data_IF_514660679539
#
_entry.id   IF_514660679539
#
_cell.length_a   1.000
_cell.length_b   1.000
_cell.length_c   1.000
_cell.angle_alpha   90.00
_cell.angle_beta   90.00
_cell.angle_gamma   90.00
#
_symmetry.space_group_name_H-M   'P 1'
#
loop_
_entity.id
_entity.type
_entity.pdbx_description
1 polymer ?
#
# COMPACT_ATOMS: atom_id res chain seq x y z
N UNK A 1 -10.44 6.96 -32.81
CA UNK A 1 -10.68 7.30 -30.95
C UNK A 1 -8.81 7.32 -31.25
N UNK A 2 -8.46 8.51 -30.72
CA UNK A 2 -6.95 8.94 -30.96
C UNK A 2 -6.67 8.54 -29.30
N UNK A 3 -5.84 7.05 -29.47
CA UNK A 3 -5.41 6.42 -28.29
C UNK A 3 -4.08 7.44 -27.53
N UNK A 4 -4.09 8.10 -26.68
CA UNK A 4 -2.78 8.59 -26.24
C UNK A 4 -2.23 7.73 -25.38
N UNK A 5 -0.99 8.19 -24.87
CA UNK A 5 -0.55 7.02 -24.07
C UNK A 5 -1.04 7.17 -22.19
N UNK A 6 -1.72 8.56 -22.30
CA UNK A 6 -2.13 8.41 -20.94
C UNK A 6 -3.28 7.01 -20.89
N UNK A 7 -4.60 7.10 -21.75
CA UNK A 7 -5.39 5.97 -21.56
C UNK A 7 -4.25 4.53 -21.46
N UNK A 8 -3.58 4.53 -22.20
CA UNK A 8 -2.71 2.71 -21.98
C UNK A 8 -2.51 2.69 -20.86
N UNK A 9 -1.58 4.22 -20.16
CA UNK A 9 -1.28 3.89 -18.58
C UNK A 9 -2.27 4.06 -17.72
N UNK A 10 -3.54 4.18 -18.01
CA UNK A 10 -4.85 3.96 -17.26
C UNK A 10 -5.04 2.35 -16.98
N UNK A 11 -5.12 1.96 -18.50
CA UNK A 11 -5.57 0.78 -18.87
C UNK A 11 -4.73 -0.54 -18.12
N UNK A 12 -3.55 -0.47 -18.29
CA UNK A 12 -2.35 -1.00 -17.68
C UNK A 12 -2.50 -1.01 -16.27
N UNK A 13 -2.73 0.32 -15.63
CA UNK A 13 -2.82 0.17 -14.12
C UNK A 13 -3.96 -0.24 -13.39
N UNK A 14 -4.96 -0.45 -14.40
CA UNK A 14 -6.13 -1.45 -14.08
C UNK A 14 -6.27 -2.92 -14.40
N UNK A 15 -5.44 -3.33 -15.37
CA UNK A 15 -4.87 -4.59 -15.46
C UNK A 15 -4.21 -4.92 -14.28
N UNK A 16 -3.23 -4.05 -14.20
CA UNK A 16 -2.65 -4.32 -12.15
C UNK A 16 -3.24 -4.55 -11.77
N UNK A 17 -4.25 -3.30 -11.17
CA UNK A 17 -5.11 -3.50 -10.12
C UNK A 17 -6.18 -4.39 -9.94
N UNK A 18 -6.21 -5.70 -11.31
CA UNK A 18 -7.23 -6.89 -11.84
C UNK A 18 -5.99 -8.24 -11.40
N UNK A 19 -4.45 -7.99 -11.21
CA UNK A 19 -3.67 -9.20 -10.46
C UNK A 19 -3.68 -9.60 -11.95
N UNK A 20 -3.76 -8.84 -13.20
CA UNK A 20 -3.27 -9.76 -14.34
C UNK A 20 -1.72 -10.19 -14.65
N UNK A 21 -1.72 -11.50 -15.41
CA UNK A 21 0.10 -11.47 -15.44
C UNK A 21 0.41 -10.77 -16.14
N UNK A 22 1.82 -10.30 -16.85
CA UNK A 22 2.22 -9.51 -18.14
C UNK A 22 1.76 -9.92 -19.30
N UNK A 23 1.85 -11.44 -19.72
CA UNK A 23 1.20 -12.23 -20.87
C UNK A 23 -0.22 -11.95 -21.35
N UNK A 24 -1.33 -11.95 -20.01
CA UNK A 24 -2.45 -11.86 -19.82
C UNK A 24 -2.51 -10.40 -20.13
N UNK A 25 -2.41 -9.33 -19.51
CA UNK A 25 -2.19 -7.58 -20.39
C UNK A 25 -2.43 -7.52 -21.51
N UNK A 26 -0.76 -7.85 -22.13
CA UNK A 26 -0.06 -7.78 -23.26
C UNK A 26 -1.25 -8.22 -24.11
N UNK A 27 -1.51 -9.57 -23.97
CA UNK A 27 -2.68 -10.11 -24.95
C UNK A 27 -3.83 -9.34 -24.99
N UNK A 28 -4.46 -9.15 -24.32
CA UNK A 28 -5.67 -8.06 -23.75
C UNK A 28 -5.35 -6.88 -24.50
N UNK A 29 -4.66 -6.00 -23.95
CA UNK A 29 -4.15 -4.95 -25.54
C UNK A 29 -4.04 -5.00 -26.25
N UNK A 30 -3.47 -5.83 -26.86
CA UNK A 30 -2.97 -6.64 -28.43
C UNK A 30 -4.02 -6.91 -29.26
N UNK A 31 -5.79 -7.43 -28.18
CA UNK A 31 -7.15 -8.13 -29.07
C UNK A 31 -7.49 -6.79 -29.20
N UNK A 32 -7.89 -5.61 -28.31
CA UNK A 32 -8.23 -4.62 -28.29
C UNK A 32 -8.09 -3.33 -29.31
N UNK A 33 -6.70 -3.59 -29.22
CA UNK A 33 -5.59 -2.04 -30.01
C UNK A 33 -4.66 -2.97 -30.68
N UNK A 34 -5.12 -4.06 -31.50
CA UNK A 34 -4.13 -4.98 -32.63
C UNK A 34 -2.61 -4.39 -32.57
N UNK A 35 -2.60 -3.52 -33.92
CA UNK A 35 -1.38 -2.80 -34.32
C UNK A 35 -1.06 -1.37 -33.60
N UNK A 36 -2.04 -0.54 -33.03
CA UNK A 36 -1.72 0.60 -32.70
C UNK A 36 -1.47 -0.03 -31.05
N UNK A 37 -1.42 -0.81 -30.27
CA UNK A 37 -0.91 -1.58 -29.22
C UNK A 37 0.34 -1.48 -28.91
N UNK A 38 0.53 -1.02 -27.34
CA UNK A 38 2.28 -0.78 -27.55
C UNK A 38 2.74 -1.94 -27.45
N UNK A 39 4.31 -1.80 -27.27
CA UNK A 39 5.33 -2.95 -27.76
C UNK A 39 5.14 -3.83 -26.33
N UNK A 40 4.96 -5.27 -26.78
CA UNK A 40 5.17 -6.27 -25.59
C UNK A 40 5.92 -5.12 -24.82
N UNK A 41 7.25 -5.16 -24.96
CA UNK A 41 8.08 -4.52 -24.04
C UNK A 41 7.80 -3.59 -23.12
N UNK A 42 7.35 -2.74 -23.45
CA UNK A 42 6.57 -0.96 -22.60
C UNK A 42 5.79 -1.58 -21.86
N UNK A 43 4.70 -2.92 -22.41
CA UNK A 43 3.72 -3.42 -21.11
C UNK A 43 4.35 -3.78 -19.99
N UNK A 44 5.27 -4.86 -20.68
CA UNK A 44 6.29 -5.28 -19.66
C UNK A 44 6.70 -4.96 -18.54
N UNK A 45 7.92 -3.19 -18.55
CA UNK A 45 8.05 -2.65 -18.31
C UNK A 45 7.18 -1.84 -17.27
N UNK A 46 6.39 -1.20 -17.61
CA UNK A 46 4.72 -0.49 -16.79
C UNK A 46 4.53 -1.90 -15.52
N UNK A 47 4.34 -2.77 -15.85
CA UNK A 47 3.76 -3.65 -15.15
C UNK A 47 4.59 -4.01 -13.84
N UNK A 48 6.05 -4.33 -14.30
CA UNK A 48 6.91 -4.31 -13.63
C UNK A 48 7.60 -3.14 -12.78
N UNK A 49 7.21 -1.75 -13.37
CA UNK A 49 7.68 -0.66 -12.31
C UNK A 49 6.13 -0.44 -11.21
N UNK A 50 5.17 -1.17 -11.55
CA UNK A 50 3.98 -0.96 -11.05
C UNK A 50 4.16 -1.64 -9.91
N UNK A 51 4.51 -2.80 -10.59
CA UNK A 51 5.26 -4.10 -9.28
C UNK A 51 6.49 -3.34 -8.54
N UNK A 52 7.13 -2.71 -8.56
CA UNK A 52 8.80 -2.07 -8.14
C UNK A 52 7.82 -1.25 -6.94
N UNK A 53 7.10 -0.53 -7.75
CA UNK A 53 6.16 0.54 -6.70
C UNK A 53 5.62 -0.10 -5.70
N UNK A 54 4.48 -0.87 -5.98
CA UNK A 54 3.72 -1.96 -5.04
C UNK A 54 4.65 -2.27 -4.46
N UNK A 55 5.52 -3.04 -4.77
CA UNK A 55 6.66 -3.83 -3.78
C UNK A 55 7.10 -2.56 -2.56
N UNK A 56 7.52 -1.57 -3.11
CA UNK A 56 7.80 -0.44 -2.04
C UNK A 56 6.42 0.14 -1.25
N UNK A 57 4.98 -0.24 -2.22
CA UNK A 57 3.95 0.11 -1.08
C UNK A 57 3.68 -1.36 -0.07
N UNK A 58 3.90 -2.61 -0.50
CA UNK A 58 3.38 -3.96 -0.21
C UNK A 58 4.19 -4.59 0.65
N UNK A 59 5.34 -4.14 0.65
CA UNK A 59 6.50 -4.68 2.09
C UNK A 59 5.75 -3.96 2.74
N UNK A 60 4.87 -3.25 2.70
CA UNK A 60 4.17 -2.01 3.41
C UNK A 60 2.64 -2.77 3.39
N UNK A 61 2.09 -3.49 2.75
CA UNK A 61 0.67 -4.16 2.53
C UNK A 61 0.57 -6.00 2.52
N UNK A 62 -0.23 -5.80 4.04
CA UNK A 62 -0.55 -6.86 4.54
C UNK A 62 -2.06 -6.78 4.20
N UNK A 63 -2.28 -7.02 2.66
CA UNK A 63 -3.85 -7.30 2.75
C UNK A 63 -4.31 -8.61 2.32
N UNK A 64 -5.22 -9.97 2.86
CA UNK A 64 -6.25 -9.23 3.63
C UNK A 64 -7.22 -9.92 4.61
N UNK A 65 -7.16 -9.62 5.61
CA UNK A 65 -7.89 -10.64 6.93
C UNK A 65 -7.50 -10.19 8.39
N UNK A 66 -7.38 -9.09 8.79
CA UNK A 66 -7.43 -8.88 10.32
C UNK A 66 -8.62 -8.72 10.44
N UNK A 67 -8.90 -10.47 11.06
CA UNK A 67 -9.88 -10.31 11.89
C UNK A 67 -10.49 -8.91 12.75
N UNK A 68 -11.62 -8.44 12.95
CA UNK A 68 -12.04 -7.20 13.57
C UNK A 68 -11.51 -7.31 15.07
N UNK A 69 -11.25 -8.44 15.34
CA UNK A 69 -11.04 -8.51 16.87
C UNK A 69 -9.53 -8.60 17.26
N UNK A 70 -8.52 -8.95 16.34
CA UNK A 70 -6.99 -8.54 16.24
C UNK A 70 -6.50 -7.37 16.07
N UNK A 71 -7.69 -5.99 15.72
CA UNK A 71 -7.12 -4.59 15.45
C UNK A 71 -7.30 -4.25 17.04
N UNK A 72 -8.53 -4.66 17.75
CA UNK A 72 -8.41 -4.07 18.69
C UNK A 72 -7.67 -4.39 20.08
N UNK A 73 -6.98 -5.16 20.39
CA UNK A 73 -5.95 -5.99 20.93
C UNK A 73 -4.60 -5.06 20.59
N UNK A 74 -4.57 -5.08 19.08
CA UNK A 74 -3.55 -4.15 18.36
C UNK A 74 -3.40 -2.47 19.28
N UNK A 75 -4.59 -1.85 18.83
CA UNK A 75 -4.76 -0.43 19.16
C UNK A 75 -4.77 -0.43 20.85
N UNK A 76 -4.97 -1.32 21.60
CA UNK A 76 -4.70 -1.22 23.25
C UNK A 76 -3.17 -1.30 23.70
N UNK A 77 -2.67 -2.39 22.68
CA UNK A 77 -1.32 -2.22 23.27
C UNK A 77 -0.51 -1.24 22.61
N UNK A 78 -0.37 -0.15 21.52
CA UNK A 78 0.09 0.50 20.64
C UNK A 78 0.01 1.40 21.62
N UNK A 79 -1.39 1.85 22.35
CA UNK A 79 -1.79 2.96 23.15
C UNK A 79 -0.86 2.88 24.66
N UNK A 80 -0.83 1.60 25.16
CA UNK A 80 -0.03 1.36 26.37
C UNK A 80 1.92 1.47 26.15
N UNK A 81 2.27 0.94 24.85
CA UNK A 81 3.52 1.63 24.39
C UNK A 81 3.78 2.97 24.40
N UNK A 82 3.28 3.97 24.03
CA UNK A 82 2.94 4.86 24.44
C UNK A 82 2.91 5.70 25.38
N UNK A 83 1.94 5.52 26.61
CA UNK A 83 1.87 5.93 27.14
C UNK A 83 2.88 5.47 28.53
N UNK A 84 3.83 4.15 28.22
CA UNK A 84 4.93 4.16 28.84
C UNK A 84 6.01 4.90 28.50
N UNK A 85 6.15 4.74 26.83
CA UNK A 85 7.38 5.47 26.34
C UNK A 85 6.11 6.28 25.03
N UNK A 86 6.20 7.46 25.55
CA UNK A 86 6.13 8.91 24.46
C UNK A 86 7.39 8.80 23.12
N UNK A 87 8.75 8.07 23.37
CA UNK A 87 9.09 8.94 22.49
C UNK A 87 9.20 7.37 21.55
N UNK A 88 8.82 6.20 21.66
CA UNK A 88 8.32 5.11 20.77
C UNK A 88 8.77 5.14 19.63
N UNK A 89 9.34 4.22 18.52
CA UNK A 89 9.86 4.55 17.31
C UNK A 89 8.86 3.78 16.50
N UNK A 90 8.55 4.15 14.96
CA UNK A 90 7.53 3.55 14.37
C UNK A 90 7.91 1.85 14.44
N UNK A 91 9.58 1.56 14.24
CA UNK A 91 10.17 0.58 14.14
C UNK A 91 9.90 -0.72 15.37
N UNK A 92 9.95 -0.46 16.59
CA UNK A 92 9.84 -0.79 17.97
C UNK A 92 8.41 -1.11 18.24
N UNK A 93 7.29 -0.60 17.42
CA UNK A 93 5.96 -0.70 17.75
C UNK A 93 5.77 -1.71 16.27
N UNK A 94 5.97 -1.73 15.30
CA UNK A 94 6.15 -2.62 14.11
C UNK A 94 6.41 -3.88 14.54
N UNK A 95 8.60 -4.47 15.00
CA UNK A 95 8.42 -5.63 15.87
C UNK A 95 8.40 -6.04 17.01
N UNK A 96 7.38 -5.23 17.70
CA UNK A 96 6.77 -5.52 18.61
C UNK A 96 5.49 -6.35 18.34
N UNK A 97 4.77 -6.18 17.48
CA UNK A 97 3.23 -6.41 17.28
C UNK A 97 3.32 -7.47 15.89
N UNK A 98 4.35 -7.56 14.94
CA UNK A 98 4.98 -8.26 14.05
C UNK A 98 3.95 -7.56 12.56
N UNK A 99 3.50 -6.36 13.13
CA UNK A 99 2.24 -5.85 11.75
C UNK A 99 3.28 -5.23 11.39
N UNK A 100 2.55 -4.59 9.83
CA UNK A 100 3.17 -3.68 8.72
C UNK A 100 3.07 -2.15 9.08
N UNK A 101 4.23 -1.30 8.28
CA UNK A 101 4.39 0.03 8.43
C UNK A 101 2.81 0.81 8.46
N UNK A 102 2.03 0.49 7.33
CA UNK A 102 0.71 1.08 7.07
C UNK A 102 -0.15 0.55 8.29
N UNK A 103 -0.19 -0.88 9.01
CA UNK A 103 -1.21 -0.94 9.90
C UNK A 103 -0.99 -0.03 11.05
N UNK A 104 0.24 -0.06 11.34
CA UNK A 104 0.59 0.76 12.58
C UNK A 104 0.22 2.26 12.05
N UNK A 105 0.53 3.13 11.02
CA UNK A 105 0.42 4.07 10.83
C UNK A 105 -1.60 4.81 10.67
N UNK A 106 -2.10 3.10 10.48
CA UNK A 106 -3.50 3.12 10.81
C UNK A 106 -4.01 3.55 12.23
N UNK A 107 -3.63 2.53 13.06
CA UNK A 107 -3.71 2.26 14.24
C UNK A 107 -3.05 4.05 15.13
N UNK A 108 -2.28 4.53 14.60
CA UNK A 108 -1.41 5.92 15.27
C UNK A 108 -2.61 7.23 14.42
N UNK A 109 -2.76 7.43 13.65
CA UNK A 109 -3.69 8.19 12.96
C UNK A 109 -4.73 8.31 13.13
N UNK A 110 -5.42 6.92 12.42
CA UNK A 110 -7.04 6.86 12.37
C UNK A 110 -7.59 5.98 13.65
N UNK A 111 -7.08 5.82 14.63
CA UNK A 111 -7.24 5.22 15.95
C UNK A 111 -7.01 5.85 17.02
N UNK A 112 -6.12 5.89 17.30
CA UNK A 112 -5.75 7.30 18.22
C UNK A 112 -5.43 8.70 18.09
N UNK A 113 -5.48 9.10 17.04
CA UNK A 113 -5.09 10.42 16.38
C UNK A 113 -4.06 10.95 17.08
N UNK A 114 -3.23 10.34 17.34
CA UNK A 114 -1.73 10.90 17.42
C UNK A 114 -0.94 11.42 16.86
N UNK A 115 -0.43 12.95 17.35
CA UNK A 115 0.73 13.17 16.37
C UNK A 115 2.41 13.01 17.24
N UNK A 116 3.44 13.30 16.18
CA UNK A 116 4.61 13.50 16.81
C UNK A 116 4.91 14.70 16.87
N UNK A 117 5.50 15.20 17.94
CA UNK A 117 6.43 16.59 18.43
C UNK A 117 7.46 16.47 18.85
N UNK A 118 8.46 17.14 18.31
CA UNK A 118 10.15 16.97 18.97
C UNK A 118 10.51 15.68 19.45
N UNK A 119 9.94 14.79 18.15
CA UNK A 119 10.02 13.16 19.09
C UNK A 119 8.97 12.39 20.14
N UNK A 120 8.77 13.03 20.21
CA UNK A 120 7.11 12.46 21.09
C UNK A 120 5.76 12.89 20.74
N UNK A 121 5.17 11.48 21.30
CA UNK A 121 3.37 11.25 20.78
C UNK A 121 2.94 11.83 21.61
N UNK A 122 2.17 12.99 20.97
CA UNK A 122 0.90 13.69 22.02
C UNK A 122 -0.64 13.17 21.36
N UNK A 123 -1.21 12.61 22.42
CA UNK A 123 -2.67 12.63 22.09
C UNK A 123 -3.32 13.26 21.94
N UNK A 124 -4.09 13.69 21.10
CA UNK A 124 -5.01 14.71 20.36
C UNK A 124 -6.28 14.62 20.99
N UNK A 125 -6.57 14.95 22.61
CA UNK A 125 -7.70 14.64 23.13
C UNK A 125 -8.54 16.09 22.98
N UNK A 126 -8.85 16.38 21.45
CA UNK A 126 -10.00 17.09 21.51
C UNK A 126 -11.42 16.63 21.23
#
# INVERSE_FOLDING_TARGET
MNLTRENFCAMIRYDFRCHLSQPESYYRLRLVFNYEALSRATVYNWLSEFKRVCTYLTDDLPDGRSSTTTTEDNISVVRRMIEIDKRVTYQQIRTNLGISRSQVYRILHKHLVVSKVCARWILDTS
#
